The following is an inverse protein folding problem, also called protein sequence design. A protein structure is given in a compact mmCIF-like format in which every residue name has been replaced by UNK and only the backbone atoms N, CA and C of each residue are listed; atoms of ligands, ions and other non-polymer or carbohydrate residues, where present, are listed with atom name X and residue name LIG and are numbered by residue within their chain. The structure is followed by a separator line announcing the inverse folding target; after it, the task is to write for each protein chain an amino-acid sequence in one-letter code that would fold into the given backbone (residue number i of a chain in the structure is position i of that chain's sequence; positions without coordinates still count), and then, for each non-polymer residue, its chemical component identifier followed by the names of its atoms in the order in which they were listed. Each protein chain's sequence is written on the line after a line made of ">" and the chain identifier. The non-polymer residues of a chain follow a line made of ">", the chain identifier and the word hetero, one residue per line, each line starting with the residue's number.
data_IF_613312079370
#
_entry.id   IF_613312079370
#
_cell.length_a   1.000
_cell.length_b   1.000
_cell.length_c   1.000
_cell.angle_alpha   90.00
_cell.angle_beta   90.00
_cell.angle_gamma   90.00
#
_symmetry.space_group_name_H-M   'P 1'
#
loop_
_entity.id
_entity.type
_entity.pdbx_description
1 polymer ?
#
# COMPACT_ATOMS: atom_id res chain seq x y z
N UNK A 1 -2.26 -3.75 19.50
CA UNK A 1 -1.89 -2.85 18.00
C UNK A 1 -0.35 -2.27 17.84
N UNK A 2 0.46 -3.81 17.38
CA UNK A 2 2.05 -3.47 17.21
C UNK A 2 2.46 -2.58 16.26
N UNK A 3 2.82 -1.30 16.58
CA UNK A 3 3.61 -0.38 15.62
C UNK A 3 4.80 -1.39 14.61
N UNK A 4 4.81 -0.93 13.27
CA UNK A 4 5.61 -2.07 12.83
C UNK A 4 7.11 -1.32 12.95
N UNK A 5 7.94 -1.87 14.03
CA UNK A 5 9.47 -1.57 13.89
C UNK A 5 9.74 -1.49 12.35
N UNK A 6 9.88 -0.90 11.53
CA UNK A 6 10.38 -0.74 10.45
C UNK A 6 11.80 -0.56 10.68
N UNK A 7 12.75 -1.85 10.27
CA UNK A 7 14.26 -2.43 10.61
C UNK A 7 15.12 -0.63 9.65
N UNK A 8 15.91 -0.42 10.28
CA UNK A 8 16.73 0.28 9.55
C UNK A 8 17.56 0.40 8.43
N UNK A 9 16.95 0.16 6.67
CA UNK A 9 17.31 -0.22 5.60
C UNK A 9 17.84 0.77 5.59
N UNK A 10 19.56 0.53 4.73
CA UNK A 10 20.36 1.02 4.06
C UNK A 10 19.37 3.21 3.60
N UNK A 11 20.23 3.40 3.87
CA UNK A 11 19.85 5.01 3.36
C UNK A 11 19.03 5.08 2.04
N UNK A 12 18.15 5.50 2.42
CA UNK A 12 17.11 5.64 1.07
C UNK A 12 17.52 6.73 -0.48
N UNK A 13 18.04 8.03 0.54
CA UNK A 13 18.80 8.40 -1.10
C UNK A 13 19.46 7.54 -2.02
N UNK A 14 20.07 6.05 -1.31
CA UNK A 14 21.25 5.24 -2.34
C UNK A 14 20.16 3.97 -2.72
N UNK A 15 19.32 3.71 -2.87
CA UNK A 15 18.24 3.39 -3.10
C UNK A 15 17.75 3.33 -4.73
N UNK A 16 17.72 2.41 -5.58
CA UNK A 16 17.20 2.16 -6.64
C UNK A 16 16.21 3.17 -7.29
N UNK A 17 15.47 3.79 -7.86
CA UNK A 17 14.26 4.18 -8.32
C UNK A 17 12.74 2.92 -8.54
N UNK A 18 13.65 1.90 -8.96
CA UNK A 18 12.83 0.13 -8.94
C UNK A 18 12.74 -0.05 -7.31
N UNK A 19 13.51 0.16 -6.59
CA UNK A 19 13.51 -0.32 -4.71
C UNK A 19 12.45 0.48 -4.16
N UNK A 20 12.64 1.67 -4.52
CA UNK A 20 11.49 2.87 -4.14
C UNK A 20 10.12 2.60 -4.35
N UNK A 21 10.44 2.03 -5.60
CA UNK A 21 8.80 1.93 -6.28
C UNK A 21 8.35 0.71 -5.55
N UNK A 22 9.53 -0.37 -5.56
CA UNK A 22 9.21 -1.92 -4.81
C UNK A 22 8.20 -1.77 -3.07
N UNK A 23 9.11 -0.80 -2.72
CA UNK A 23 8.44 -0.25 -1.28
C UNK A 23 7.20 0.61 -0.87
N UNK A 24 7.20 1.30 -2.07
CA UNK A 24 5.95 2.23 -2.10
C UNK A 24 4.75 1.80 -2.37
N UNK A 25 4.50 0.51 -3.78
CA UNK A 25 4.34 0.12 -3.92
C UNK A 25 3.06 -0.55 -2.62
N UNK A 26 3.65 -1.28 -1.58
CA UNK A 26 3.40 -2.05 -0.61
C UNK A 26 2.47 -1.31 0.47
N UNK A 27 3.37 0.25 0.76
CA UNK A 27 2.70 1.01 1.40
C UNK A 27 1.72 2.03 0.83
N UNK A 28 1.61 2.07 -0.72
CA UNK A 28 0.08 2.62 -1.16
C UNK A 28 -0.75 1.61 -1.04
N UNK A 29 -0.61 0.25 -1.10
CA UNK A 29 -1.57 -0.60 -0.90
C UNK A 29 -2.23 -0.80 0.55
N UNK A 30 -1.34 -0.60 1.59
CA UNK A 30 -1.69 -0.74 3.04
C UNK A 30 -2.92 0.79 3.08
N UNK A 31 -2.21 1.74 2.60
CA UNK A 31 -2.97 3.16 2.82
C UNK A 31 -4.60 3.25 2.26
N UNK A 32 -4.39 2.34 1.00
CA UNK A 32 -5.30 2.50 0.28
C UNK A 32 -6.60 1.11 0.84
N UNK A 33 -6.19 0.47 1.67
CA UNK A 33 -7.15 -0.85 2.57
C UNK A 33 -7.30 0.36 3.45
N UNK A 34 -6.72 0.65 3.78
CA UNK A 34 -6.94 1.45 5.64
C UNK A 34 -8.16 2.47 5.14
N UNK A 35 -7.59 3.10 4.16
CA UNK A 35 -9.17 4.45 3.83
C UNK A 35 -10.30 3.57 3.14
N UNK A 36 -10.60 2.37 2.47
CA UNK A 36 -11.31 1.21 2.70
C UNK A 36 -12.30 1.05 3.53
N UNK A 37 -11.51 0.48 4.60
CA UNK A 37 -11.90 0.35 5.68
C UNK A 37 -12.50 1.07 6.95
N UNK A 38 -12.01 2.79 6.28
CA UNK A 38 -12.56 3.77 7.53
C UNK A 38 -14.22 4.01 6.67
N UNK A 39 -14.49 3.62 5.07
CA UNK A 39 -15.47 3.67 4.37
C UNK A 39 -16.97 2.57 5.44
N UNK A 40 -16.17 1.91 6.46
CA UNK A 40 -17.33 0.72 7.10
C UNK A 40 -17.00 -0.61 6.46
N UNK A 41 -17.63 -1.33 7.15
CA UNK A 41 -17.22 -3.25 6.82
C UNK A 41 -18.08 -3.71 5.90
N UNK A 42 -17.43 -4.24 5.40
CA UNK A 42 -18.24 -5.23 3.76
C UNK A 42 -17.79 -6.56 3.45
N UNK A 43 -18.72 -7.34 2.83
CA UNK A 43 -17.37 -8.47 2.79
C UNK A 43 -16.28 -8.25 1.78
N UNK A 44 -15.18 -9.25 2.52
CA UNK A 44 -13.79 -9.55 2.02
C UNK A 44 -13.62 -9.30 0.06
N UNK A 45 -14.35 -9.91 -0.62
CA UNK A 45 -14.62 -10.09 -1.81
C UNK A 45 -15.03 -8.51 -2.27
N UNK A 46 -15.87 -7.76 -1.44
CA UNK A 46 -16.40 -6.28 -2.17
C UNK A 46 -15.08 -5.61 -1.73
N UNK A 47 -14.51 -5.52 -0.54
CA UNK A 47 -13.34 -4.87 0.17
C UNK A 47 -12.12 -4.85 -0.75
N UNK A 48 -11.58 -6.03 -1.70
CA UNK A 48 -10.62 -6.60 -2.51
C UNK A 48 -10.69 -5.60 -3.91
N UNK A 49 -12.30 -5.80 -4.52
CA UNK A 49 -12.27 -5.38 -5.51
C UNK A 49 -12.64 -3.56 -5.39
N UNK A 50 -13.00 -3.15 -4.13
CA UNK A 50 -12.70 -1.64 -4.21
C UNK A 50 -11.39 -1.47 -3.91
N UNK A 51 -10.36 -2.25 -3.55
CA UNK A 51 -8.73 -2.09 -3.34
C UNK A 51 -7.96 -2.22 -4.79
N UNK A 52 -8.68 -3.36 -5.16
CA UNK A 52 -7.82 -3.07 -7.00
C UNK A 52 -8.25 -1.85 -7.92
N UNK A 53 -9.47 -1.09 -7.65
CA UNK A 53 -10.13 0.10 -8.63
C UNK A 53 -8.37 0.98 -8.35
N UNK A 54 -8.61 1.29 -7.23
CA UNK A 54 -7.20 2.24 -6.63
C UNK A 54 -5.74 1.45 -7.18
N UNK A 55 -5.34 0.17 -6.99
CA UNK A 55 -4.00 0.08 -7.11
C UNK A 55 -3.54 -0.41 -8.08
N UNK A 56 -4.47 -0.67 -9.20
CA UNK A 56 -4.04 -1.17 -10.56
C UNK A 56 -3.02 -0.36 -11.52
N UNK A 57 -1.78 -0.75 -12.05
CA UNK A 57 -1.11 -0.09 -12.27
C UNK A 57 -1.40 1.42 -13.30
N UNK A 58 -3.24 0.88 -14.09
CA UNK A 58 -3.62 1.89 -14.79
C UNK A 58 -4.03 3.05 -14.08
N UNK A 59 -4.43 2.65 -12.42
CA UNK A 59 -5.12 3.83 -11.85
C UNK A 59 -3.54 5.00 -11.10
N UNK A 60 -2.40 3.84 -11.40
CA UNK A 60 -1.48 4.98 -11.09
C UNK A 60 -0.59 5.33 -11.74
N UNK A 61 -0.71 4.95 -13.46
CA UNK A 61 -0.09 5.92 -14.31
C UNK A 61 -0.45 7.40 -14.76
#
# INVERSE_FOLDING_TARGET
>A
MTALEIANITNPKQLSPLVLAYIGDAVYELMVRTKILESGNAPVQKLHQMTVHHVCASAQA
#
